data_IF_473383126295
#
_entry.id   IF_473383126295
#
_cell.length_a   1.000
_cell.length_b   1.000
_cell.length_c   1.000
_cell.angle_alpha   90.00
_cell.angle_beta   90.00
_cell.angle_gamma   90.00
#
_symmetry.space_group_name_H-M   'P 1'
#
loop_
_entity.id
_entity.type
_entity.pdbx_description
1 polymer ?
2 non-polymer ?
3 non-polymer ?
4 water ?
#
# COMPACT_ATOMS: atom_id res chain seq x y z
N UNK A 3 8.15 -3.52 26.96
CA UNK A 3 8.94 -3.83 25.76
C UNK A 3 8.49 -2.99 24.53
N UNK A 4 9.48 -2.51 23.79
CA UNK A 4 9.27 -1.75 22.58
C UNK A 4 10.07 -2.37 21.48
N UNK A 5 9.53 -2.27 20.27
CA UNK A 5 10.18 -2.81 19.10
C UNK A 5 11.16 -1.79 18.52
N UNK A 6 12.42 -2.19 18.40
CA UNK A 6 13.39 -1.38 17.67
C UNK A 6 13.04 -1.42 16.19
N UNK A 7 12.92 -0.23 15.58
CA UNK A 7 12.38 -0.11 14.21
C UNK A 7 13.32 0.68 13.32
N UNK A 8 13.74 0.05 12.25
CA UNK A 8 14.58 0.67 11.26
C UNK A 8 13.70 1.10 10.07
N UNK A 9 13.86 2.33 9.58
CA UNK A 9 13.11 2.78 8.38
C UNK A 9 14.07 3.11 7.27
N UNK A 10 14.07 2.28 6.23
CA UNK A 10 14.99 2.42 5.10
C UNK A 10 14.22 3.17 4.01
N UNK A 11 14.85 4.15 3.37
CA UNK A 11 14.12 5.03 2.43
C UNK A 11 13.25 6.06 3.14
N UNK A 12 13.64 6.43 4.36
CA UNK A 12 12.87 7.32 5.20
C UNK A 12 12.64 8.72 4.60
N UNK A 13 13.51 9.14 3.68
CA UNK A 13 13.44 10.51 3.17
C UNK A 13 12.38 10.70 2.06
N UNK A 14 11.79 9.60 1.56
CA UNK A 14 10.73 9.69 0.53
C UNK A 14 9.42 10.10 1.20
N UNK A 15 8.37 10.26 0.40
CA UNK A 15 7.07 10.71 0.91
C UNK A 15 6.38 9.65 1.76
N UNK A 16 6.35 8.40 1.29
CA UNK A 16 5.82 7.28 2.11
C UNK A 16 6.69 7.12 3.38
N UNK A 17 8.00 7.22 3.23
CA UNK A 17 8.93 7.11 4.37
C UNK A 17 8.64 8.09 5.48
N UNK A 18 8.37 9.34 5.10
CA UNK A 18 8.00 10.38 6.09
C UNK A 18 6.76 10.02 6.87
N UNK A 19 5.77 9.41 6.21
CA UNK A 19 4.54 9.02 6.88
C UNK A 19 4.80 7.81 7.81
N UNK A 20 5.68 6.89 7.42
CA UNK A 20 6.11 5.80 8.33
C UNK A 20 6.79 6.35 9.62
N UNK A 21 7.74 7.29 9.46
CA UNK A 21 8.38 8.00 10.60
C UNK A 21 7.32 8.58 11.56
N UNK A 22 6.30 9.23 11.01
CA UNK A 22 5.22 9.81 11.82
C UNK A 22 4.49 8.78 12.67
N UNK A 23 4.11 7.68 12.05
CA UNK A 23 3.31 6.69 12.75
C UNK A 23 4.15 5.91 13.78
N UNK A 24 5.35 5.53 13.38
CA UNK A 24 6.19 4.69 14.22
C UNK A 24 6.62 5.56 15.43
N UNK A 25 6.98 6.83 15.19
CA UNK A 25 7.25 7.73 16.31
C UNK A 25 6.12 7.76 17.32
N UNK A 26 4.90 7.91 16.79
CA UNK A 26 3.70 8.02 17.56
C UNK A 26 3.32 6.70 18.25
N UNK A 27 3.73 5.58 17.66
CA UNK A 27 3.27 4.29 18.14
C UNK A 27 3.84 4.03 19.54
N UNK A 28 2.98 3.66 20.50
CA UNK A 28 3.39 3.46 21.90
C UNK A 28 4.34 2.26 22.10
N UNK A 29 4.39 1.34 21.13
CA UNK A 29 5.17 0.12 21.31
C UNK A 29 6.35 0.01 20.37
N UNK A 30 6.67 1.09 19.67
CA UNK A 30 7.78 1.05 18.72
C UNK A 30 8.56 2.31 18.85
N UNK A 31 9.87 2.25 18.64
CA UNK A 31 10.58 3.47 18.35
C UNK A 31 11.69 3.24 17.38
N UNK A 32 12.26 4.32 16.88
CA UNK A 32 13.15 4.28 15.75
C UNK A 32 14.63 4.22 16.13
N UNK A 33 15.33 3.23 15.57
CA UNK A 33 16.78 3.14 15.79
C UNK A 33 17.53 4.06 14.83
N UNK A 34 17.12 4.04 13.57
CA UNK A 34 17.74 4.87 12.51
C UNK A 34 16.79 5.09 11.33
N UNK A 35 17.03 6.17 10.61
CA UNK A 35 16.43 6.46 9.29
C UNK A 35 17.57 6.48 8.27
N UNK A 36 17.45 5.67 7.24
CA UNK A 36 18.54 5.59 6.28
C UNK A 36 18.18 6.14 4.90
N UNK A 37 19.20 6.59 4.20
CA UNK A 37 19.18 6.93 2.77
C UNK A 37 20.24 6.09 2.05
N UNK A 38 20.34 6.22 0.73
CA UNK A 38 21.33 5.44 -0.03
C UNK A 38 22.76 5.94 0.26
N UNK A 39 23.74 5.08 0.03
CA UNK A 39 25.15 5.36 0.35
C UNK A 39 25.63 6.74 -0.12
N UNK A 40 25.30 7.12 -1.35
CA UNK A 40 25.78 8.40 -1.86
C UNK A 40 24.64 9.43 -1.94
N UNK A 41 23.65 9.31 -1.04
CA UNK A 41 22.51 10.22 -1.08
C UNK A 41 22.95 11.63 -0.76
N UNK A 42 22.40 12.60 -1.49
CA UNK A 42 22.70 14.01 -1.27
C UNK A 42 22.12 14.54 0.03
N UNK A 43 21.24 13.75 0.63
CA UNK A 43 20.51 14.12 1.82
C UNK A 43 21.12 13.52 3.09
N UNK A 44 22.20 12.74 2.91
CA UNK A 44 22.91 12.14 4.05
C UNK A 44 23.31 13.22 5.06
N UNK A 45 22.97 13.00 6.33
CA UNK A 45 23.32 13.96 7.36
C UNK A 45 22.30 15.05 7.62
N UNK A 46 21.39 15.29 6.67
CA UNK A 46 20.26 16.20 6.92
C UNK A 46 19.28 15.58 7.92
N UNK A 47 18.55 16.40 8.66
CA UNK A 47 17.51 15.86 9.54
C UNK A 47 16.26 15.48 8.73
N UNK A 48 15.51 14.50 9.20
CA UNK A 48 14.29 14.09 8.53
C UNK A 48 13.35 15.31 8.42
N UNK A 49 13.29 16.12 9.49
CA UNK A 49 12.47 17.31 9.55
C UNK A 49 12.98 18.48 8.68
N UNK A 50 14.21 18.41 8.18
CA UNK A 50 14.69 19.41 7.18
C UNK A 50 13.98 19.18 5.86
N UNK A 51 13.83 17.90 5.48
CA UNK A 51 13.16 17.53 4.25
C UNK A 51 11.65 17.53 4.34
N UNK A 52 11.14 17.22 5.54
CA UNK A 52 9.72 17.14 5.83
C UNK A 52 9.41 17.95 7.09
N UNK A 53 9.30 19.29 6.93
CA UNK A 53 9.09 20.19 8.06
C UNK A 53 7.81 20.06 8.86
N UNK A 54 6.85 19.27 8.37
CA UNK A 54 5.71 18.95 9.20
C UNK A 54 6.17 18.19 10.46
N UNK A 55 7.36 17.55 10.39
CA UNK A 55 7.95 16.80 11.51
C UNK A 55 8.85 17.65 12.43
N UNK A 56 9.08 18.91 12.07
CA UNK A 56 9.86 19.81 12.94
C UNK A 56 9.36 19.78 14.39
N UNK A 57 10.30 19.62 15.34
CA UNK A 57 9.95 19.61 16.77
C UNK A 57 9.28 18.31 17.23
N UNK A 58 9.07 17.39 16.29
CA UNK A 58 8.41 16.10 16.56
C UNK A 58 9.38 14.93 16.37
N UNK A 59 9.92 14.76 15.15
CA UNK A 59 10.99 13.82 14.93
C UNK A 59 12.10 14.51 14.18
N UNK A 60 13.33 14.47 14.71
CA UNK A 60 14.46 15.16 14.10
C UNK A 60 15.70 14.32 13.94
N UNK A 61 15.48 13.01 13.80
CA UNK A 61 16.57 12.06 13.56
C UNK A 61 17.27 12.40 12.26
N UNK A 62 18.60 12.27 12.25
CA UNK A 62 19.34 12.46 11.00
C UNK A 62 19.17 11.29 10.06
N UNK A 63 19.31 11.56 8.79
CA UNK A 63 19.25 10.54 7.76
C UNK A 63 20.66 10.03 7.60
N UNK A 64 20.83 8.72 7.79
CA UNK A 64 22.16 8.09 7.73
C UNK A 64 22.29 7.32 6.44
N UNK A 65 23.45 7.48 5.76
CA UNK A 65 23.67 6.73 4.54
C UNK A 65 23.97 5.26 4.90
N UNK A 66 23.36 4.32 4.18
CA UNK A 66 23.53 2.91 4.48
C UNK A 66 24.14 2.25 3.26
N UNK A 67 25.27 1.57 3.47
CA UNK A 67 25.83 0.72 2.42
C UNK A 67 25.79 -0.73 2.89
N UNK A 68 26.52 -1.06 3.95
CA UNK A 68 26.45 -2.40 4.54
C UNK A 68 25.41 -2.44 5.65
N UNK A 69 24.46 -3.36 5.52
CA UNK A 69 23.29 -3.38 6.40
C UNK A 69 23.63 -3.80 7.82
N UNK A 70 24.84 -4.35 8.04
CA UNK A 70 25.27 -4.83 9.36
C UNK A 70 25.52 -3.64 10.30
N UNK A 71 25.65 -2.46 9.71
CA UNK A 71 25.68 -1.22 10.46
C UNK A 71 24.33 -0.96 11.11
N UNK A 72 23.26 -1.56 10.59
CA UNK A 72 21.91 -1.19 11.00
C UNK A 72 21.02 -2.34 11.43
N UNK A 73 21.46 -3.59 11.18
CA UNK A 73 20.61 -4.77 11.53
C UNK A 73 20.64 -5.31 12.97
N UNK A 74 21.81 -5.29 13.66
CA UNK A 74 21.74 -5.96 14.98
C UNK A 74 20.71 -5.34 15.91
N UNK A 75 19.94 -6.16 16.60
CA UNK A 75 19.02 -5.64 17.61
C UNK A 75 17.73 -4.99 17.10
N UNK A 76 17.57 -4.96 15.78
CA UNK A 76 16.36 -4.41 15.12
C UNK A 76 15.24 -5.47 15.02
N UNK A 77 14.09 -5.18 15.59
CA UNK A 77 12.92 -6.04 15.51
C UNK A 77 12.15 -5.95 14.19
N UNK A 78 12.01 -4.71 13.68
CA UNK A 78 11.17 -4.42 12.51
C UNK A 78 11.93 -3.55 11.52
N UNK A 79 11.88 -3.92 10.23
CA UNK A 79 12.44 -3.12 9.16
C UNK A 79 11.30 -2.77 8.19
N UNK A 80 11.11 -1.47 7.94
CA UNK A 80 10.23 -0.99 6.85
C UNK A 80 11.08 -0.60 5.67
N UNK A 81 10.85 -1.26 4.55
CA UNK A 81 11.55 -0.86 3.35
C UNK A 81 10.64 0.05 2.49
N UNK A 82 10.88 1.36 2.57
CA UNK A 82 10.16 2.38 1.80
C UNK A 82 11.04 2.72 0.59
N UNK A 83 11.27 1.71 -0.23
CA UNK A 83 12.29 1.73 -1.29
C UNK A 83 11.70 1.09 -2.55
N UNK A 84 12.33 1.29 -3.69
CA UNK A 84 11.82 0.67 -4.92
C UNK A 84 12.31 -0.77 -5.00
N UNK A 85 11.76 -1.53 -5.95
CA UNK A 85 11.85 -3.00 -5.98
C UNK A 85 13.27 -3.58 -5.98
N UNK A 86 14.18 -2.97 -6.77
CA UNK A 86 15.55 -3.46 -6.92
C UNK A 86 16.28 -3.41 -5.59
N UNK A 87 16.11 -2.29 -4.89
CA UNK A 87 16.69 -2.11 -3.58
C UNK A 87 16.08 -3.13 -2.60
N UNK A 88 14.74 -3.24 -2.57
CA UNK A 88 14.04 -4.17 -1.70
C UNK A 88 14.38 -5.65 -1.99
N UNK A 89 14.59 -5.98 -3.27
CA UNK A 89 14.97 -7.31 -3.70
C UNK A 89 16.34 -7.70 -3.08
N UNK A 90 17.28 -6.75 -3.12
CA UNK A 90 18.62 -6.91 -2.57
C UNK A 90 18.62 -6.92 -1.03
N UNK A 91 17.92 -5.95 -0.42
CA UNK A 91 18.00 -5.77 1.04
C UNK A 91 17.17 -6.72 1.87
N UNK A 92 15.94 -7.03 1.44
CA UNK A 92 15.04 -7.75 2.31
C UNK A 92 15.60 -9.11 2.78
N UNK A 93 16.24 -9.89 1.86
CA UNK A 93 16.79 -11.19 2.24
C UNK A 93 17.86 -11.03 3.35
N UNK A 94 18.73 -10.04 3.19
CA UNK A 94 19.76 -9.71 4.20
C UNK A 94 19.20 -9.37 5.57
N UNK A 95 18.17 -8.52 5.63
CA UNK A 95 17.54 -8.20 6.92
C UNK A 95 16.84 -9.41 7.57
N UNK A 96 16.24 -10.27 6.75
CA UNK A 96 15.56 -11.48 7.27
C UNK A 96 16.57 -12.42 7.90
N UNK A 97 17.72 -12.54 7.24
CA UNK A 97 18.83 -13.36 7.73
C UNK A 97 19.41 -12.84 9.05
N UNK A 98 19.31 -11.52 9.27
CA UNK A 98 19.77 -10.89 10.49
C UNK A 98 18.74 -11.03 11.59
N UNK A 99 17.62 -11.69 11.29
CA UNK A 99 16.58 -11.90 12.29
C UNK A 99 15.50 -10.83 12.40
N UNK A 100 15.48 -9.89 11.45
CA UNK A 100 14.44 -8.83 11.47
C UNK A 100 13.15 -9.30 10.77
N UNK A 101 12.01 -8.81 11.23
CA UNK A 101 10.74 -8.93 10.49
C UNK A 101 10.65 -7.74 9.52
N UNK A 102 10.50 -8.05 8.23
CA UNK A 102 10.63 -7.07 7.14
C UNK A 102 9.24 -6.79 6.53
N UNK A 103 8.92 -5.49 6.43
CA UNK A 103 7.67 -5.04 5.83
C UNK A 103 8.11 -4.24 4.61
N UNK A 104 8.07 -4.88 3.45
CA UNK A 104 8.56 -4.28 2.23
C UNK A 104 7.42 -3.52 1.54
N UNK A 105 7.61 -2.22 1.31
CA UNK A 105 6.56 -1.44 0.60
C UNK A 105 6.68 -1.53 -0.94
N UNK A 106 7.81 -2.10 -1.40
CA UNK A 106 8.04 -2.20 -2.82
C UNK A 106 7.17 -3.31 -3.43
N UNK A 107 7.19 -3.42 -4.75
CA UNK A 107 6.47 -4.50 -5.41
C UNK A 107 7.24 -5.83 -5.43
N UNK A 108 8.46 -5.82 -4.86
CA UNK A 108 9.41 -6.97 -5.04
C UNK A 108 8.99 -8.37 -4.58
N UNK A 109 8.10 -8.49 -3.60
CA UNK A 109 7.72 -9.79 -3.03
C UNK A 109 6.19 -10.00 -3.01
N UNK A 110 5.47 -9.13 -3.73
CA UNK A 110 3.99 -9.08 -3.69
C UNK A 110 3.31 -10.26 -4.36
N UNK A 111 3.94 -10.78 -5.41
CA UNK A 111 3.37 -11.86 -6.23
C UNK A 111 4.39 -13.01 -6.38
N UNK A 112 3.95 -14.20 -6.01
CA UNK A 112 4.71 -15.45 -6.21
C UNK A 112 4.70 -15.92 -7.68
N UNK A 113 5.55 -15.30 -8.50
CA UNK A 113 5.63 -15.62 -9.92
C UNK A 113 6.84 -14.98 -10.59
N UNK A 114 7.60 -15.74 -11.38
CA UNK A 114 8.82 -15.24 -12.03
C UNK A 114 8.58 -14.27 -13.19
N UNK A 115 7.65 -14.61 -14.09
CA UNK A 115 7.42 -13.79 -15.30
C UNK A 115 6.91 -12.40 -14.94
N UNK A 116 6.05 -12.37 -13.93
CA UNK A 116 5.60 -11.15 -13.26
C UNK A 116 6.76 -10.17 -13.11
N UNK A 117 7.89 -10.65 -12.57
CA UNK A 117 9.06 -9.78 -12.39
C UNK A 117 9.78 -9.41 -13.70
N UNK A 118 9.90 -10.36 -14.61
CA UNK A 118 10.55 -10.12 -15.91
C UNK A 118 9.75 -9.13 -16.77
N UNK A 119 8.44 -9.37 -16.86
CA UNK A 119 7.53 -8.54 -17.67
C UNK A 119 7.37 -7.11 -17.10
N UNK A 120 6.94 -7.01 -15.85
CA UNK A 120 6.51 -5.72 -15.30
C UNK A 120 7.56 -4.97 -14.48
N UNK A 121 8.62 -5.68 -14.12
CA UNK A 121 9.67 -5.08 -13.29
C UNK A 121 11.05 -5.18 -13.94
N UNK A 122 11.15 -6.01 -14.98
CA UNK A 122 12.35 -6.01 -15.83
C UNK A 122 13.60 -6.52 -15.12
N UNK A 123 13.43 -7.60 -14.35
CA UNK A 123 14.50 -8.24 -13.58
C UNK A 123 14.07 -9.67 -13.29
N UNK A 124 15.03 -10.58 -13.13
CA UNK A 124 14.75 -11.96 -12.75
C UNK A 124 14.88 -12.09 -11.25
N UNK A 125 13.83 -12.60 -10.60
CA UNK A 125 13.74 -12.64 -9.16
C UNK A 125 14.59 -13.78 -8.61
N UNK A 126 15.49 -13.43 -7.69
CA UNK A 126 16.51 -14.35 -7.19
C UNK A 126 16.16 -15.08 -5.91
N UNK A 127 14.96 -14.86 -5.36
CA UNK A 127 14.57 -15.49 -4.07
C UNK A 127 13.20 -16.15 -4.13
N UNK A 128 13.07 -17.24 -4.92
CA UNK A 128 11.79 -17.97 -5.04
C UNK A 128 11.18 -18.44 -3.72
N UNK A 129 12.02 -18.85 -2.77
CA UNK A 129 11.57 -19.32 -1.46
C UNK A 129 10.88 -18.19 -0.68
N UNK A 130 11.48 -17.01 -0.72
CA UNK A 130 10.91 -15.79 -0.08
C UNK A 130 9.54 -15.40 -0.69
N UNK A 131 9.42 -15.53 -2.01
CA UNK A 131 8.15 -15.32 -2.73
C UNK A 131 7.05 -16.21 -2.18
N UNK A 132 7.44 -17.44 -1.87
CA UNK A 132 6.53 -18.41 -1.29
C UNK A 132 6.21 -18.04 0.14
N UNK A 133 7.20 -17.49 0.83
CA UNK A 133 7.06 -17.16 2.26
C UNK A 133 6.36 -15.80 2.50
N UNK A 134 6.54 -14.84 1.61
CA UNK A 134 5.98 -13.47 1.81
C UNK A 134 4.47 -13.47 2.10
N UNK A 135 4.00 -12.81 3.15
CA UNK A 135 2.58 -12.55 3.29
C UNK A 135 2.18 -11.29 2.48
N UNK A 136 1.11 -11.38 1.71
CA UNK A 136 0.63 -10.19 0.98
C UNK A 136 -0.15 -9.34 1.95
N UNK A 137 0.34 -8.15 2.28
CA UNK A 137 -0.22 -7.43 3.41
C UNK A 137 -1.47 -6.63 3.15
N UNK A 138 -2.47 -7.22 2.49
CA UNK A 138 -3.75 -6.59 2.33
C UNK A 138 -4.52 -6.91 3.60
N UNK A 139 -4.50 -5.98 4.54
CA UNK A 139 -4.67 -6.29 5.95
C UNK A 139 -6.02 -6.90 6.32
N UNK A 140 -7.09 -6.38 5.73
CA UNK A 140 -8.42 -6.87 6.00
C UNK A 140 -8.63 -8.33 5.58
N UNK A 141 -7.76 -8.85 4.71
CA UNK A 141 -7.98 -10.17 4.12
C UNK A 141 -6.91 -11.18 4.47
N UNK A 142 -5.84 -10.73 5.09
CA UNK A 142 -4.88 -11.67 5.77
C UNK A 142 -5.10 -12.49 6.62
N UNK A 143 -4.56 -13.70 6.69
CA UNK A 143 -4.99 -14.64 7.71
C UNK A 143 -3.87 -14.78 8.70
N UNK A 144 -3.23 -15.95 8.69
CA UNK A 144 -2.13 -16.20 9.60
C UNK A 144 -0.83 -16.56 8.91
N UNK A 145 -0.84 -16.57 7.57
CA UNK A 145 0.42 -16.41 6.90
C UNK A 145 1.00 -15.04 7.36
N UNK A 146 0.12 -14.09 7.71
CA UNK A 146 0.58 -12.79 8.22
C UNK A 146 0.92 -12.83 9.72
N UNK A 147 -0.05 -13.21 10.57
CA UNK A 147 0.10 -13.28 12.02
C UNK A 147 1.44 -13.90 12.45
N UNK A 148 2.07 -14.62 11.52
CA UNK A 148 3.32 -15.32 11.77
C UNK A 148 4.34 -15.28 10.62
N UNK A 149 4.15 -14.40 9.63
CA UNK A 149 5.17 -14.21 8.59
C UNK A 149 6.32 -13.34 9.13
N UNK A 150 7.52 -13.59 8.64
CA UNK A 150 8.58 -12.65 8.88
C UNK A 150 8.88 -11.69 7.71
N UNK A 151 8.34 -12.00 6.51
CA UNK A 151 8.39 -11.09 5.35
C UNK A 151 6.95 -10.77 4.90
N UNK A 152 6.61 -9.48 4.97
CA UNK A 152 5.30 -8.96 4.54
C UNK A 152 5.53 -8.03 3.32
N UNK A 153 4.91 -8.37 2.19
CA UNK A 153 4.91 -7.52 1.00
C UNK A 153 3.66 -6.65 1.10
N UNK A 154 3.82 -5.35 1.34
CA UNK A 154 2.66 -4.45 1.48
C UNK A 154 2.14 -4.16 0.05
N UNK A 155 0.83 -4.31 -0.18
CA UNK A 155 0.27 -4.09 -1.55
C UNK A 155 0.52 -2.68 -2.06
N UNK A 156 0.46 -2.49 -3.37
CA UNK A 156 0.58 -1.14 -3.96
C UNK A 156 -0.62 -0.30 -3.56
N UNK A 157 -0.52 1.01 -3.77
CA UNK A 157 -1.57 1.95 -3.37
C UNK A 157 -2.86 1.73 -4.15
N UNK A 158 -2.77 1.69 -5.48
CA UNK A 158 -4.00 1.46 -6.25
C UNK A 158 -4.60 0.06 -6.05
N UNK A 159 -3.76 -1.00 -6.02
CA UNK A 159 -4.30 -2.32 -5.74
C UNK A 159 -5.07 -2.44 -4.43
N UNK A 160 -4.72 -1.62 -3.44
CA UNK A 160 -5.38 -1.72 -2.11
C UNK A 160 -6.87 -1.37 -2.19
N UNK A 161 -7.19 -0.16 -2.69
CA UNK A 161 -8.60 0.24 -2.84
C UNK A 161 -9.35 -0.72 -3.78
N UNK A 162 -8.71 -1.11 -4.86
CA UNK A 162 -9.32 -1.96 -5.89
C UNK A 162 -9.77 -3.30 -5.31
N UNK A 163 -8.86 -3.94 -4.54
CA UNK A 163 -9.19 -5.27 -3.99
C UNK A 163 -10.16 -5.21 -2.84
N UNK A 164 -10.11 -4.14 -2.04
CA UNK A 164 -11.11 -3.96 -0.99
C UNK A 164 -12.50 -3.84 -1.59
N UNK A 165 -12.61 -3.12 -2.71
CA UNK A 165 -13.91 -3.02 -3.39
C UNK A 165 -14.37 -4.33 -4.04
N UNK A 166 -13.45 -5.01 -4.73
CA UNK A 166 -13.85 -6.11 -5.63
C UNK A 166 -13.82 -7.50 -4.99
N UNK A 167 -12.87 -7.74 -4.07
CA UNK A 167 -12.66 -9.11 -3.51
C UNK A 167 -13.92 -9.73 -2.92
N UNK A 168 -14.60 -9.04 -2.00
CA UNK A 168 -15.81 -9.66 -1.46
C UNK A 168 -16.90 -10.00 -2.50
N UNK A 169 -16.94 -9.21 -3.59
CA UNK A 169 -17.96 -9.40 -4.63
C UNK A 169 -17.61 -10.61 -5.48
N UNK A 170 -16.35 -10.70 -5.90
CA UNK A 170 -15.88 -11.82 -6.64
C UNK A 170 -16.00 -13.10 -5.80
N UNK A 171 -15.65 -13.00 -4.52
CA UNK A 171 -15.69 -14.20 -3.67
C UNK A 171 -17.11 -14.71 -3.48
N UNK A 172 -18.09 -13.83 -3.57
CA UNK A 172 -19.48 -14.22 -3.51
C UNK A 172 -20.07 -14.48 -4.92
N UNK A 173 -19.22 -14.54 -5.95
CA UNK A 173 -19.66 -14.86 -7.32
C UNK A 173 -20.72 -13.87 -7.79
N UNK A 174 -20.55 -12.57 -7.52
CA UNK A 174 -21.61 -11.63 -7.84
C UNK A 174 -21.38 -10.90 -9.16
N UNK A 175 -20.21 -11.08 -9.74
CA UNK A 175 -19.84 -10.40 -10.99
C UNK A 175 -19.83 -11.37 -12.16
N UNK A 176 -20.22 -10.87 -13.34
CA UNK A 176 -20.03 -11.62 -14.58
C UNK A 176 -18.65 -11.27 -15.11
N UNK A 177 -17.68 -12.15 -14.85
CA UNK A 177 -16.31 -11.83 -15.19
C UNK A 177 -15.98 -11.99 -16.67
N UNK A 178 -16.96 -12.40 -17.47
CA UNK A 178 -16.76 -12.39 -18.93
C UNK A 178 -16.61 -10.94 -19.40
N UNK A 179 -17.10 -9.98 -18.59
CA UNK A 179 -16.86 -8.56 -18.79
C UNK A 179 -15.88 -8.15 -17.71
N UNK A 180 -14.66 -7.85 -18.10
CA UNK A 180 -13.63 -7.50 -17.13
C UNK A 180 -14.01 -6.23 -16.41
N UNK A 181 -13.92 -6.24 -15.07
CA UNK A 181 -14.07 -4.99 -14.34
C UNK A 181 -13.13 -3.87 -14.88
N UNK A 182 -13.66 -2.66 -14.91
CA UNK A 182 -12.93 -1.50 -15.40
C UNK A 182 -12.68 -0.65 -14.18
N UNK A 183 -11.41 -0.55 -13.83
CA UNK A 183 -10.99 0.27 -12.72
C UNK A 183 -10.29 1.53 -13.27
N UNK A 184 -10.93 2.69 -13.12
CA UNK A 184 -10.30 3.96 -13.43
C UNK A 184 -10.01 4.67 -12.13
N UNK A 185 -8.79 5.16 -11.98
CA UNK A 185 -8.38 5.72 -10.70
C UNK A 185 -7.61 6.99 -10.97
N UNK A 186 -7.74 7.94 -10.06
CA UNK A 186 -6.92 9.15 -10.09
C UNK A 186 -6.18 9.25 -8.76
N UNK A 187 -4.86 9.45 -8.85
CA UNK A 187 -3.99 9.63 -7.71
C UNK A 187 -3.44 11.06 -7.65
N UNK A 188 -3.21 11.53 -6.43
CA UNK A 188 -2.38 12.70 -6.20
C UNK A 188 -0.91 12.43 -6.51
N UNK A 189 -0.17 13.51 -6.73
CA UNK A 189 1.16 13.44 -7.32
C UNK A 189 2.20 12.83 -6.34
N UNK A 190 1.92 12.76 -5.05
CA UNK A 190 2.87 12.11 -4.08
C UNK A 190 3.11 10.65 -4.46
N UNK A 191 2.16 10.04 -5.16
CA UNK A 191 2.29 8.64 -5.62
C UNK A 191 3.44 8.47 -6.60
N UNK A 192 3.86 9.57 -7.22
CA UNK A 192 5.05 9.50 -8.10
C UNK A 192 6.36 9.46 -7.34
N UNK A 193 6.35 9.71 -6.02
CA UNK A 193 7.61 9.74 -5.27
C UNK A 193 8.28 11.10 -5.26
N UNK A 194 9.21 11.26 -4.31
CA UNK A 194 9.91 12.50 -4.11
C UNK A 194 11.06 12.44 -5.11
N UNK A 195 11.12 13.41 -5.98
CA UNK A 195 12.08 13.30 -7.10
C UNK A 195 11.82 14.44 -8.01
N UNK A 196 12.88 14.93 -8.60
CA UNK A 196 12.75 15.99 -9.53
C UNK A 196 12.66 15.29 -10.88
N UNK A 197 11.48 15.26 -11.49
CA UNK A 197 11.37 14.87 -12.90
C UNK A 197 10.42 15.83 -13.62
N UNK A 198 10.49 15.88 -14.95
CA UNK A 198 9.53 16.71 -15.70
C UNK A 198 8.06 16.31 -15.42
N UNK A 199 7.78 15.01 -15.45
CA UNK A 199 6.40 14.52 -15.35
C UNK A 199 5.63 14.87 -14.06
N UNK A 200 6.35 15.04 -12.95
CA UNK A 200 5.73 15.42 -11.66
C UNK A 200 6.11 16.85 -11.30
N UNK A 201 6.71 17.59 -12.25
CA UNK A 201 6.95 19.02 -12.05
C UNK A 201 5.60 19.74 -11.96
N UNK A 202 5.49 20.75 -11.09
CA UNK A 202 4.20 21.40 -10.87
C UNK A 202 3.38 21.71 -12.14
N UNK A 203 3.96 22.48 -13.06
CA UNK A 203 3.20 22.96 -14.23
C UNK A 203 2.89 21.85 -15.23
N UNK A 204 3.47 20.67 -15.04
CA UNK A 204 3.24 19.54 -15.95
C UNK A 204 2.07 18.66 -15.56
N UNK A 205 1.50 18.96 -14.39
CA UNK A 205 0.39 18.14 -13.90
C UNK A 205 -0.94 18.82 -14.14
N UNK A 206 -1.92 18.08 -14.67
CA UNK A 206 -3.29 18.63 -14.76
C UNK A 206 -4.22 17.45 -14.52
N UNK A 207 -4.57 16.75 -15.60
CA UNK A 207 -5.23 15.43 -15.55
C UNK A 207 -4.88 14.65 -16.82
N UNK A 208 -4.31 13.45 -16.62
CA UNK A 208 -3.92 12.62 -17.75
C UNK A 208 -3.88 11.14 -17.35
N UNK A 209 -4.42 10.22 -18.17
CA UNK A 209 -4.17 8.80 -17.89
C UNK A 209 -2.70 8.45 -18.15
N UNK A 210 -2.18 7.42 -17.48
CA UNK A 210 -0.82 6.95 -17.75
C UNK A 210 -0.72 5.44 -17.55
N UNK A 211 0.39 4.84 -17.95
CA UNK A 211 0.55 3.39 -17.80
C UNK A 211 -0.60 2.64 -18.49
N UNK A 212 -1.10 3.19 -19.59
CA UNK A 212 -2.27 2.61 -20.27
C UNK A 212 -1.94 1.21 -20.82
N UNK A 213 -2.63 0.19 -20.27
CA UNK A 213 -2.32 -1.21 -20.56
C UNK A 213 -0.89 -1.63 -20.20
N UNK A 214 -0.17 -0.84 -19.38
CA UNK A 214 1.20 -1.21 -19.00
C UNK A 214 1.50 -1.19 -17.48
N UNK A 215 0.67 -0.48 -16.71
CA UNK A 215 1.02 -0.26 -15.30
C UNK A 215 1.19 -1.59 -14.52
N UNK A 216 2.29 -1.72 -13.76
CA UNK A 216 2.61 -2.93 -12.94
C UNK A 216 1.56 -3.29 -11.88
N UNK A 217 0.69 -2.35 -11.56
CA UNK A 217 -0.37 -2.64 -10.58
C UNK A 217 -1.50 -3.46 -11.19
N UNK A 218 -1.66 -3.38 -12.50
CA UNK A 218 -2.73 -4.18 -13.12
C UNK A 218 -2.60 -5.70 -12.85
N UNK A 219 -1.43 -6.30 -13.18
CA UNK A 219 -1.33 -7.77 -12.92
C UNK A 219 -1.34 -8.17 -11.45
N UNK A 220 -0.85 -7.30 -10.56
CA UNK A 220 -0.94 -7.53 -9.14
C UNK A 220 -2.42 -7.63 -8.76
N UNK A 221 -3.23 -6.66 -9.18
CA UNK A 221 -4.68 -6.71 -8.91
C UNK A 221 -5.31 -7.98 -9.54
N UNK A 222 -4.98 -8.28 -10.80
CA UNK A 222 -5.60 -9.42 -11.51
C UNK A 222 -5.20 -10.77 -10.87
N UNK A 223 -3.90 -10.97 -10.64
CA UNK A 223 -3.41 -12.22 -9.97
C UNK A 223 -4.08 -12.45 -8.62
N UNK A 224 -4.06 -11.44 -7.75
CA UNK A 224 -4.60 -11.61 -6.41
C UNK A 224 -6.10 -11.74 -6.37
N UNK A 225 -6.82 -11.07 -7.29
CA UNK A 225 -8.26 -11.28 -7.35
C UNK A 225 -8.66 -12.57 -8.07
N UNK A 226 -7.73 -13.14 -8.84
CA UNK A 226 -8.04 -14.30 -9.67
C UNK A 226 -8.98 -13.92 -10.82
N UNK A 227 -8.84 -12.70 -11.37
CA UNK A 227 -9.75 -12.22 -12.44
C UNK A 227 -9.08 -11.13 -13.25
N UNK A 228 -9.18 -11.22 -14.57
CA UNK A 228 -8.70 -10.17 -15.47
C UNK A 228 -9.48 -8.89 -15.28
N UNK A 229 -8.74 -7.77 -15.23
CA UNK A 229 -9.35 -6.46 -15.05
C UNK A 229 -8.72 -5.44 -16.00
N UNK A 230 -9.47 -4.40 -16.33
CA UNK A 230 -8.83 -3.18 -16.89
C UNK A 230 -8.51 -2.27 -15.72
N UNK A 231 -7.31 -1.73 -15.76
CA UNK A 231 -6.85 -0.81 -14.73
C UNK A 231 -6.16 0.35 -15.42
N UNK A 232 -6.72 1.56 -15.26
CA UNK A 232 -6.10 2.75 -15.87
C UNK A 232 -5.94 3.84 -14.81
N UNK A 233 -4.69 4.17 -14.44
CA UNK A 233 -4.46 5.22 -13.48
C UNK A 233 -4.37 6.62 -14.19
N UNK A 234 -4.60 7.70 -13.42
CA UNK A 234 -4.56 9.08 -13.92
C UNK A 234 -3.84 9.89 -12.88
N UNK A 235 -3.00 10.81 -13.32
CA UNK A 235 -2.33 11.71 -12.40
C UNK A 235 -3.15 12.99 -12.29
N UNK A 236 -3.62 13.35 -11.07
CA UNK A 236 -4.49 14.53 -10.91
C UNK A 236 -3.73 15.67 -10.22
N UNK A 237 -4.27 16.89 -10.24
CA UNK A 237 -3.45 18.02 -9.78
C UNK A 237 -3.75 18.30 -8.31
N UNK A 238 -3.37 17.34 -7.47
CA UNK A 238 -3.47 17.47 -6.01
C UNK A 238 -2.40 16.51 -5.45
N UNK A 239 -1.92 16.81 -4.23
CA UNK A 239 -0.80 16.01 -3.69
C UNK A 239 -1.16 14.60 -3.14
N UNK A 240 -2.36 14.46 -2.58
CA UNK A 240 -2.67 13.27 -1.81
C UNK A 240 -4.07 12.72 -2.07
N UNK A 241 -4.14 11.40 -2.23
CA UNK A 241 -5.41 10.69 -2.25
C UNK A 241 -5.50 9.90 -3.54
N UNK A 242 -6.31 8.83 -3.51
CA UNK A 242 -6.71 8.05 -4.68
C UNK A 242 -8.21 7.87 -4.60
N UNK A 243 -8.88 8.12 -5.73
CA UNK A 243 -10.29 7.75 -5.85
C UNK A 243 -10.36 6.76 -7.01
N UNK A 244 -11.01 5.61 -6.79
CA UNK A 244 -11.21 4.61 -7.83
C UNK A 244 -12.68 4.47 -8.14
N UNK A 245 -13.01 4.56 -9.42
CA UNK A 245 -14.38 4.30 -9.86
C UNK A 245 -14.39 3.00 -10.66
N UNK A 246 -15.15 2.01 -10.17
CA UNK A 246 -14.98 0.64 -10.67
C UNK A 246 -16.30 0.12 -11.23
N UNK A 247 -16.32 -0.21 -12.51
CA UNK A 247 -17.57 -0.51 -13.19
C UNK A 247 -17.54 -1.97 -13.62
N UNK A 248 -18.58 -2.70 -13.23
CA UNK A 248 -18.70 -4.13 -13.45
C UNK A 248 -20.06 -4.50 -14.02
N UNK A 249 -20.09 -5.63 -14.75
CA UNK A 249 -21.37 -6.24 -15.06
C UNK A 249 -21.63 -7.30 -13.96
N UNK A 250 -22.76 -7.19 -13.30
CA UNK A 250 -23.14 -8.18 -12.27
C UNK A 250 -23.53 -9.48 -12.94
N UNK A 251 -23.36 -10.58 -12.21
CA UNK A 251 -23.96 -11.83 -12.62
C UNK A 251 -25.45 -11.59 -12.70
N UNK A 252 -26.08 -12.19 -13.70
CA UNK A 252 -27.51 -12.10 -13.89
C UNK A 252 -28.32 -12.39 -12.58
N UNK A 253 -29.30 -11.56 -12.27
CA UNK A 253 -30.13 -11.69 -11.04
C UNK A 253 -29.60 -11.05 -9.74
N UNK A 254 -28.32 -10.73 -9.69
CA UNK A 254 -27.69 -10.08 -8.55
C UNK A 254 -28.26 -8.70 -8.31
N UNK A 255 -28.52 -8.38 -7.03
CA UNK A 255 -29.27 -7.19 -6.65
C UNK A 255 -28.42 -6.25 -5.80
N UNK A 256 -28.92 -5.02 -5.63
CA UNK A 256 -28.30 -4.03 -4.73
C UNK A 256 -28.17 -4.61 -3.29
N UNK A 257 -29.25 -5.19 -2.78
CA UNK A 257 -29.29 -5.67 -1.40
C UNK A 257 -28.27 -6.77 -1.20
N UNK A 258 -28.09 -7.60 -2.25
CA UNK A 258 -27.14 -8.71 -2.23
C UNK A 258 -25.70 -8.26 -2.23
N UNK A 259 -25.41 -7.22 -3.00
CA UNK A 259 -24.08 -6.60 -3.01
C UNK A 259 -23.82 -5.94 -1.63
N UNK A 260 -24.79 -5.19 -1.13
CA UNK A 260 -24.69 -4.56 0.19
C UNK A 260 -24.43 -5.59 1.31
N UNK A 261 -25.17 -6.71 1.28
CA UNK A 261 -24.95 -7.80 2.26
C UNK A 261 -23.50 -8.30 2.24
N UNK A 262 -22.98 -8.55 1.05
CA UNK A 262 -21.63 -9.04 0.92
C UNK A 262 -20.61 -8.02 1.49
N UNK A 263 -20.81 -6.74 1.20
CA UNK A 263 -19.88 -5.74 1.72
C UNK A 263 -20.05 -5.56 3.24
N UNK A 264 -21.28 -5.54 3.75
CA UNK A 264 -21.58 -5.35 5.19
C UNK A 264 -20.89 -6.49 5.95
N UNK A 265 -21.08 -7.73 5.45
CA UNK A 265 -20.43 -8.88 6.03
C UNK A 265 -18.90 -8.87 5.96
N UNK A 266 -18.34 -8.35 4.87
CA UNK A 266 -16.89 -8.23 4.77
C UNK A 266 -16.36 -7.18 5.76
N UNK A 267 -17.02 -6.03 5.87
CA UNK A 267 -16.37 -4.88 6.52
C UNK A 267 -16.92 -4.33 7.82
N UNK A 268 -18.08 -4.80 8.26
CA UNK A 268 -18.75 -4.21 9.43
C UNK A 268 -17.87 -4.14 10.70
N UNK A 269 -17.00 -5.13 10.88
CA UNK A 269 -16.08 -5.17 12.03
C UNK A 269 -14.65 -4.90 11.60
N UNK A 270 -14.46 -4.33 10.41
CA UNK A 270 -13.13 -3.91 9.99
C UNK A 270 -13.03 -2.38 10.17
N UNK A 271 -12.18 -1.95 11.13
CA UNK A 271 -12.20 -0.54 11.54
C UNK A 271 -11.63 0.43 10.47
N UNK A 272 -10.73 -0.02 9.61
CA UNK A 272 -10.12 0.92 8.64
C UNK A 272 -10.88 0.99 7.31
N UNK A 273 -12.01 0.28 7.22
CA UNK A 273 -12.86 0.34 6.04
C UNK A 273 -14.18 0.99 6.43
N UNK A 274 -14.50 2.12 5.79
CA UNK A 274 -15.72 2.84 6.09
C UNK A 274 -16.70 2.65 4.93
N UNK A 275 -17.71 1.82 5.17
CA UNK A 275 -18.70 1.50 4.16
C UNK A 275 -19.83 2.50 4.15
N UNK A 276 -20.14 3.05 2.98
CA UNK A 276 -21.26 3.97 2.76
C UNK A 276 -22.49 3.12 2.44
N UNK A 277 -23.52 3.23 3.26
CA UNK A 277 -24.80 2.56 3.01
C UNK A 277 -25.45 3.04 1.69
N UNK A 278 -25.45 4.36 1.49
CA UNK A 278 -25.94 4.97 0.24
C UNK A 278 -24.96 6.08 -0.19
N UNK A 279 -24.91 6.34 -1.50
CA UNK A 279 -24.00 7.33 -2.05
C UNK A 279 -22.56 6.86 -2.10
N UNK A 280 -21.69 7.72 -2.61
CA UNK A 280 -20.32 7.37 -2.93
C UNK A 280 -19.37 8.42 -2.30
N UNK A 281 -18.18 7.95 -1.84
CA UNK A 281 -17.34 8.87 -1.06
C UNK A 281 -16.69 9.97 -1.93
N UNK A 282 -16.42 11.13 -1.29
CA UNK A 282 -15.58 12.21 -1.84
C UNK A 282 -14.17 12.09 -1.29
N UNK A 283 -13.20 12.30 -2.15
CA UNK A 283 -11.79 12.12 -1.79
C UNK A 283 -11.32 12.96 -0.58
N UNK A 284 -11.76 14.21 -0.43
CA UNK A 284 -11.22 15.04 0.66
C UNK A 284 -11.45 14.40 2.05
N UNK A 285 -12.46 13.53 2.14
CA UNK A 285 -12.94 12.99 3.42
C UNK A 285 -12.08 11.86 3.98
N UNK A 286 -11.04 11.51 3.24
CA UNK A 286 -10.13 10.47 3.67
C UNK A 286 -8.65 10.93 3.66
N UNK A 287 -8.38 12.07 3.03
CA UNK A 287 -7.02 12.54 2.90
C UNK A 287 -6.52 12.85 4.31
N UNK A 288 -5.33 12.34 4.62
CA UNK A 288 -4.73 12.53 5.94
C UNK A 288 -5.27 11.54 6.97
N UNK A 289 -6.17 10.65 6.53
CA UNK A 289 -6.72 9.61 7.41
C UNK A 289 -6.29 8.23 6.93
N UNK A 290 -6.37 7.20 7.82
CA UNK A 290 -5.90 5.88 7.40
C UNK A 290 -6.95 4.94 6.77
N UNK A 291 -8.13 5.45 6.45
CA UNK A 291 -9.20 4.58 6.02
C UNK A 291 -9.22 4.30 4.52
N UNK A 292 -10.02 3.31 4.14
CA UNK A 292 -10.54 3.19 2.76
C UNK A 292 -12.05 3.31 2.84
N UNK A 293 -12.60 4.27 2.08
CA UNK A 293 -14.02 4.57 2.10
C UNK A 293 -14.63 3.95 0.85
N UNK A 294 -15.77 3.29 1.00
CA UNK A 294 -16.36 2.52 -0.12
C UNK A 294 -17.85 2.80 -0.19
N UNK A 295 -18.33 3.21 -1.38
CA UNK A 295 -19.77 3.31 -1.65
C UNK A 295 -20.05 2.67 -3.02
N UNK A 296 -21.32 2.43 -3.35
CA UNK A 296 -21.62 1.78 -4.62
C UNK A 296 -23.08 2.04 -5.00
N UNK A 297 -23.37 1.79 -6.29
CA UNK A 297 -24.73 1.91 -6.83
C UNK A 297 -24.90 0.76 -7.81
N UNK A 298 -26.14 0.31 -7.95
CA UNK A 298 -26.48 -0.75 -8.90
C UNK A 298 -27.67 -0.22 -9.74
N UNK A 299 -27.58 -0.41 -11.07
CA UNK A 299 -28.75 -0.26 -11.90
C UNK A 299 -28.79 -1.40 -12.91
N UNK A 300 -29.88 -2.15 -12.92
CA UNK A 300 -29.99 -3.30 -13.84
C UNK A 300 -28.88 -4.28 -13.55
N UNK A 301 -28.14 -4.67 -14.59
CA UNK A 301 -27.06 -5.62 -14.46
C UNK A 301 -25.68 -4.94 -14.31
N UNK A 302 -25.64 -3.64 -14.06
CA UNK A 302 -24.35 -2.98 -13.83
C UNK A 302 -24.16 -2.52 -12.38
N UNK A 303 -22.91 -2.61 -11.95
CA UNK A 303 -22.47 -2.09 -10.67
C UNK A 303 -21.38 -1.05 -10.86
N UNK A 304 -21.49 0.02 -10.09
CA UNK A 304 -20.44 1.02 -9.98
C UNK A 304 -20.04 1.09 -8.50
N UNK A 305 -18.81 0.70 -8.19
CA UNK A 305 -18.34 0.80 -6.82
C UNK A 305 -17.15 1.77 -6.74
N UNK A 306 -17.17 2.64 -5.74
CA UNK A 306 -16.23 3.75 -5.65
C UNK A 306 -15.47 3.57 -4.32
N UNK A 307 -14.14 3.62 -4.39
CA UNK A 307 -13.25 3.43 -3.22
C UNK A 307 -12.21 4.50 -3.20
N UNK A 308 -12.04 5.15 -2.03
CA UNK A 308 -11.04 6.20 -1.85
C UNK A 308 -10.06 5.77 -0.76
N UNK A 309 -8.87 6.40 -0.73
CA UNK A 309 -7.94 6.19 0.38
C UNK A 309 -6.97 7.36 0.25
N UNK A 310 -6.20 7.62 1.32
CA UNK A 310 -5.02 8.44 1.17
C UNK A 310 -3.93 7.53 0.60
N UNK A 311 -3.40 7.87 -0.58
CA UNK A 311 -2.42 7.01 -1.27
C UNK A 311 -1.16 6.72 -0.39
N UNK A 312 -0.85 7.56 0.58
CA UNK A 312 0.37 7.37 1.39
C UNK A 312 0.08 6.71 2.73
N UNK A 313 -1.21 6.64 3.06
CA UNK A 313 -1.65 6.11 4.35
C UNK A 313 -2.22 4.70 4.16
N UNK A 314 -3.52 4.53 3.93
CA UNK A 314 -4.02 3.15 3.66
C UNK A 314 -3.35 2.61 2.39
N UNK A 315 -2.97 3.50 1.47
CA UNK A 315 -2.27 3.03 0.25
C UNK A 315 -0.79 2.68 0.43
N UNK A 316 -0.21 2.99 1.59
CA UNK A 316 1.23 2.75 1.81
C UNK A 316 1.54 2.59 3.31
N UNK A 317 1.90 3.69 3.97
CA UNK A 317 2.40 3.66 5.35
C UNK A 317 1.46 3.11 6.41
N UNK A 318 0.19 3.52 6.39
CA UNK A 318 -0.77 3.03 7.37
C UNK A 318 -1.03 1.54 7.22
N UNK A 319 -1.08 1.05 5.98
CA UNK A 319 -1.31 -0.39 5.79
C UNK A 319 -0.08 -1.14 6.28
N UNK A 320 1.11 -0.63 5.99
CA UNK A 320 2.34 -1.23 6.47
C UNK A 320 2.32 -1.38 8.00
N UNK A 321 1.98 -0.30 8.69
CA UNK A 321 1.92 -0.28 10.15
C UNK A 321 0.79 -1.14 10.69
N UNK A 322 -0.38 -1.08 10.04
CA UNK A 322 -1.50 -1.96 10.33
C UNK A 322 -1.12 -3.46 10.30
N UNK A 323 -0.33 -3.86 9.31
CA UNK A 323 0.16 -5.24 9.25
C UNK A 323 1.10 -5.55 10.44
N UNK A 324 1.94 -4.56 10.80
CA UNK A 324 2.87 -4.73 11.90
C UNK A 324 2.09 -4.93 13.18
N UNK A 325 0.98 -4.20 13.30
CA UNK A 325 0.12 -4.35 14.44
C UNK A 325 -0.47 -5.77 14.53
N UNK A 326 -0.89 -6.29 13.38
CA UNK A 326 -1.40 -7.65 13.31
C UNK A 326 -0.31 -8.66 13.56
N UNK A 327 0.84 -8.50 12.93
CA UNK A 327 1.96 -9.38 13.13
C UNK A 327 2.37 -9.49 14.61
N UNK A 328 2.28 -8.38 15.36
CA UNK A 328 2.94 -8.31 16.65
C UNK A 328 1.92 -8.31 17.76
N UNK A 329 0.65 -8.37 17.37
CA UNK A 329 -0.44 -8.46 18.30
C UNK A 329 -0.91 -7.18 18.94
N UNK A 330 -0.66 -6.02 18.30
CA UNK A 330 -1.22 -4.78 18.87
C UNK A 330 -2.60 -4.50 18.28
N UNK A 331 -3.39 -3.64 18.94
CA UNK A 331 -4.65 -3.15 18.36
C UNK A 331 -4.40 -2.80 16.88
N UNK A 332 -5.33 -3.21 16.02
CA UNK A 332 -5.10 -3.11 14.58
C UNK A 332 -4.82 -1.65 14.12
N UNK A 333 -5.51 -0.69 14.76
CA UNK A 333 -5.41 0.72 14.39
C UNK A 333 -4.39 1.53 15.21
N UNK A 334 -3.58 0.83 16.02
CA UNK A 334 -2.66 1.50 16.92
C UNK A 334 -1.67 2.38 16.21
N UNK A 335 -1.60 3.65 16.61
CA UNK A 335 -0.79 4.74 16.00
C UNK A 335 -1.47 5.45 14.79
N UNK A 336 -2.52 4.83 14.21
CA UNK A 336 -3.15 5.27 12.93
C UNK A 336 -4.30 6.23 13.16
N UNK A 337 -4.99 6.05 14.28
CA UNK A 337 -6.20 6.85 14.58
C UNK A 337 -6.40 6.65 16.08
#
# INVERSE_FOLDING_TARGET
SNAMLNTLIVGASGYAGAELVTYVNRHPHMNITALTVSAQSNDAGKLISDLHPQLKGIVELPLQPMSDISEFSPGVDVVFLATAHEVSHDLAPQFLEAGCVVFDLSGAFRVNDATFYEKYYGFTHQYPELLEQAAYGLAEWCGNKLKEANLIAVPGCYPTAAQLALKPLIDADLLDLNQWPVINATSGVSGAGRKAAISNSFCEVSLQPYGVFTHRHQPEIATHLGADVIFTPHLGNFPRGILETITCRLKSGVTQAQVAQALQQAYAHKPLVRLYDKGVPALKNVVGLPFCDIGFAVQGEHLIIVATEDNLLKGAAAQAVQCANIRFGYAETQSLI
#
